data_IF_393705485402
#
_entry.id   IF_393705485402
#
_cell.length_a   1.000
_cell.length_b   1.000
_cell.length_c   1.000
_cell.angle_alpha   90.00
_cell.angle_beta   90.00
_cell.angle_gamma   90.00
#
_symmetry.space_group_name_H-M   'P 1'
#
loop_
_entity.id
_entity.type
_entity.pdbx_description
1 polymer ?
#
# COMPACT_ATOMS: atom_id res chain seq x y z
N UNK A 1 6.46 4.47 -18.85
CA UNK A 1 6.06 3.00 -18.91
C UNK A 1 6.15 2.45 -17.30
N UNK A 2 4.58 2.50 -16.86
CA UNK A 2 4.33 2.58 -15.50
C UNK A 2 3.87 0.90 -15.68
N UNK A 3 4.71 -0.10 -14.54
CA UNK A 3 3.96 -1.35 -15.06
C UNK A 3 2.32 -1.45 -14.88
N UNK A 4 2.28 -2.43 -15.47
CA UNK A 4 0.38 -2.63 -15.32
C UNK A 4 0.19 -3.61 -14.35
N UNK A 5 -0.80 -3.46 -13.56
CA UNK A 5 -1.14 -4.30 -12.74
C UNK A 5 -1.08 -5.99 -12.70
N UNK A 6 -0.23 -6.93 -11.77
CA UNK A 6 -0.72 -8.07 -12.29
C UNK A 6 -1.86 -8.76 -11.21
N UNK A 7 -2.36 -10.19 -11.23
CA UNK A 7 -3.05 -10.90 -10.78
C UNK A 7 -2.39 -11.21 -9.68
N UNK A 8 -3.26 -11.03 -8.63
CA UNK A 8 -2.47 -11.35 -7.38
C UNK A 8 -2.19 -10.02 -6.38
N UNK A 9 -1.87 -8.80 -6.96
CA UNK A 9 -1.46 -8.07 -6.11
C UNK A 9 -2.92 -7.29 -5.66
N UNK A 10 -2.20 -6.98 -4.82
CA UNK A 10 -3.43 -5.99 -3.82
C UNK A 10 -3.09 -4.55 -4.08
N UNK A 11 -4.51 -3.77 -4.17
CA UNK A 11 -4.25 -2.15 -4.59
C UNK A 11 -5.17 -1.38 -3.81
N UNK A 12 -4.94 -0.27 -3.81
CA UNK A 12 -6.22 0.58 -3.56
C UNK A 12 -6.90 1.61 -4.04
N UNK A 13 -8.10 2.18 -3.49
CA UNK A 13 -8.51 3.50 -4.33
C UNK A 13 -8.06 4.44 -3.85
N UNK A 14 -7.34 4.88 -5.02
CA UNK A 14 -6.50 6.52 -4.72
C UNK A 14 -7.21 7.55 -5.62
N UNK A 15 -8.51 7.90 -5.64
CA UNK A 15 -9.36 8.87 -5.90
C UNK A 15 -10.67 8.51 -4.74
N UNK A 16 -11.61 10.28 -4.54
CA UNK A 16 -12.46 9.95 -3.97
C UNK A 16 -13.52 8.75 -4.21
N UNK A 17 -13.83 8.77 -5.40
CA UNK A 17 -14.88 7.45 -5.52
C UNK A 17 -14.63 6.90 -7.04
N UNK A 18 -14.45 5.38 -6.93
CA UNK A 18 -14.43 4.67 -8.02
C UNK A 18 -15.59 3.77 -8.39
N UNK A 19 -15.99 3.85 -9.11
CA UNK A 19 -17.14 2.83 -10.00
C UNK A 19 -16.75 1.80 -10.29
N UNK A 20 -17.17 0.20 -10.04
CA UNK A 20 -17.18 -0.77 -10.02
C UNK A 20 -18.31 -0.92 -10.89
N UNK A 21 -17.86 -1.77 -12.16
CA UNK A 21 -18.62 -1.91 -12.85
C UNK A 21 -19.02 -3.64 -13.55
N UNK A 22 -19.72 -4.25 -14.09
CA UNK A 22 -20.00 -5.66 -14.62
C UNK A 22 -19.25 -6.06 -15.41
N UNK A 23 -18.34 -5.17 -16.18
CA UNK A 23 -17.45 -5.46 -17.01
C UNK A 23 -16.54 -4.18 -17.28
N UNK A 24 -15.45 -5.27 -18.40
CA UNK A 24 -14.42 -3.98 -18.46
C UNK A 24 -15.01 -2.71 -20.02
N UNK A 25 -15.34 -1.46 -18.98
CA UNK A 25 -15.60 -0.57 -20.13
C UNK A 25 -16.52 0.48 -19.69
N UNK A 26 -16.69 1.88 -19.66
CA UNK A 26 -17.66 2.59 -19.34
C UNK A 26 -19.18 2.83 -19.94
N UNK A 27 -19.19 1.10 -20.61
CA UNK A 27 -20.20 0.90 -21.62
C UNK A 27 -21.43 -0.10 -20.09
N UNK A 28 -20.62 -0.55 -19.73
CA UNK A 28 -21.50 -1.32 -18.22
C UNK A 28 -21.95 -1.10 -17.10
N UNK A 29 -22.48 -1.62 -16.51
CA UNK A 29 -23.52 -1.24 -15.33
C UNK A 29 -22.47 -0.96 -14.51
N UNK A 30 -22.60 0.25 -13.65
CA UNK A 30 -22.04 0.11 -12.57
C UNK A 30 -22.82 -0.76 -11.58
N UNK A 31 -22.42 -1.27 -10.86
CA UNK A 31 -22.69 -2.61 -9.51
C UNK A 31 -22.42 -2.03 -8.11
N UNK A 32 -21.34 -1.53 -7.98
CA UNK A 32 -21.16 -0.64 -6.50
C UNK A 32 -20.05 0.27 -6.83
N UNK A 33 -20.05 0.98 -5.71
CA UNK A 33 -18.52 2.35 -5.98
C UNK A 33 -17.85 1.92 -4.65
N UNK A 34 -16.38 1.96 -4.68
CA UNK A 34 -15.63 2.38 -3.91
C UNK A 34 -14.68 3.52 -3.68
N UNK A 35 -14.41 3.50 -2.35
CA UNK A 35 -13.68 4.72 -1.80
C UNK A 35 -12.54 5.02 -1.72
N UNK A 36 -11.99 6.46 -1.55
CA UNK A 36 -10.48 6.14 -0.89
C UNK A 36 -10.37 5.07 0.00
N UNK A 37 -8.54 4.97 0.08
CA UNK A 37 -8.28 3.86 0.87
C UNK A 37 -8.54 2.48 0.73
N UNK A 38 -10.28 1.94 0.10
CA UNK A 38 -10.86 0.70 -0.06
C UNK A 38 -9.77 0.26 -0.58
N UNK A 39 -9.64 -1.40 -0.21
CA UNK A 39 -8.68 -2.31 -0.70
C UNK A 39 -9.28 -3.34 -1.63
N UNK A 40 -8.25 -4.06 -2.39
CA UNK A 40 -8.70 -5.30 -3.20
C UNK A 40 -7.76 -6.08 -3.77
N UNK A 41 -7.97 -7.57 -4.64
CA UNK A 41 -7.04 -7.75 -5.00
C UNK A 41 -7.04 -8.16 -6.84
N UNK A 42 -6.52 -7.94 -7.46
CA UNK A 42 -6.30 -8.14 -9.04
C UNK A 42 -7.18 -9.19 -8.97
N UNK A 43 -8.08 -10.02 -10.19
CA UNK A 43 -8.41 -11.03 -10.88
C UNK A 43 -7.99 -11.01 -12.37
N UNK A 44 -8.00 -10.21 -12.80
CA UNK A 44 -7.86 -10.47 -14.50
C UNK A 44 -7.87 -8.72 -14.91
N UNK A 45 -7.09 -8.90 -16.22
CA UNK A 45 -6.46 -7.71 -16.65
C UNK A 45 -5.25 -7.70 -17.33
N UNK A 46 -4.58 -6.55 -17.87
CA UNK A 46 -5.66 -5.35 -18.18
C UNK A 46 -6.23 -5.65 -19.44
N UNK A 47 -7.32 -5.42 -19.74
CA UNK A 47 -7.83 -4.96 -20.90
C UNK A 47 -8.10 -3.70 -21.18
N UNK A 48 -7.90 -3.07 -22.51
CA UNK A 48 -7.80 -2.13 -22.97
C UNK A 48 -9.63 -1.42 -23.25
N UNK A 49 -9.72 -0.36 -22.54
CA UNK A 49 -11.68 -0.15 -23.39
C UNK A 49 -11.40 1.44 -22.96
N UNK A 50 -12.13 2.06 -23.92
CA UNK A 50 -12.64 3.54 -23.87
C UNK A 50 -11.39 4.28 -23.37
N UNK A 51 -10.37 4.19 -23.81
CA UNK A 51 -8.85 4.81 -23.47
C UNK A 51 -8.54 4.39 -21.71
N UNK A 52 -9.09 3.26 -20.94
CA UNK A 52 -8.68 3.33 -19.56
C UNK A 52 -8.09 1.66 -19.90
N UNK A 53 -7.07 1.18 -19.23
CA UNK A 53 -6.80 -0.37 -18.70
C UNK A 53 -7.83 -0.31 -17.38
N UNK A 54 -8.23 -2.06 -18.08
CA UNK A 54 -9.24 -1.99 -17.04
C UNK A 54 -8.91 -3.92 -16.23
N UNK A 55 -9.49 -3.65 -15.19
CA UNK A 55 -8.60 -4.61 -14.20
C UNK A 55 -10.13 -5.37 -13.55
N UNK A 56 -10.35 -6.25 -13.47
CA UNK A 56 -11.43 -7.48 -12.70
C UNK A 56 -10.87 -6.99 -11.00
N UNK A 57 -11.52 -6.99 -9.90
CA UNK A 57 -11.03 -6.68 -8.57
C UNK A 57 -11.79 -8.07 -7.74
N UNK A 58 -11.21 -8.54 -7.03
CA UNK A 58 -12.16 -8.63 -5.55
C UNK A 58 -11.93 -8.02 -4.39
N UNK A 59 -13.02 -7.43 -3.83
CA UNK A 59 -12.79 -6.52 -2.63
C UNK A 59 -14.04 -7.02 -1.43
N UNK A 60 -14.13 -6.74 -0.65
CA UNK A 60 -14.92 -6.64 0.46
C UNK A 60 -14.82 -7.85 0.88
N UNK A 61 -15.73 -8.66 1.15
CA UNK A 61 -16.42 -9.85 1.26
C UNK A 61 -16.92 -11.07 -0.06
N UNK A 62 -15.58 -11.04 -0.71
CA UNK A 62 -16.14 -11.76 -1.85
C UNK A 62 -16.92 -11.29 -3.02
N UNK A 63 -17.26 -9.85 -2.97
CA UNK A 63 -17.53 -9.37 -4.17
C UNK A 63 -16.68 -9.47 -5.46
N UNK A 64 -16.74 -9.02 -6.65
CA UNK A 64 -16.04 -8.87 -7.97
C UNK A 64 -16.62 -7.79 -8.83
N UNK A 65 -15.75 -7.25 -9.53
CA UNK A 65 -16.27 -6.42 -10.53
C UNK A 65 -15.19 -5.72 -11.32
N UNK A 66 -15.29 -4.56 -12.53
CA UNK A 66 -14.13 -4.09 -13.53
C UNK A 66 -14.00 -2.64 -12.37
N UNK A 67 -13.05 -2.21 -12.72
CA UNK A 67 -12.27 -1.05 -12.15
C UNK A 67 -11.41 -0.41 -13.08
N UNK A 68 -11.39 0.94 -13.51
CA UNK A 68 -10.45 1.98 -14.22
C UNK A 68 -9.05 1.37 -13.70
N UNK A 69 -7.65 0.82 -14.04
CA UNK A 69 -6.67 0.58 -13.18
C UNK A 69 -6.05 2.65 -12.61
N UNK A 70 -6.08 3.71 -13.63
CA UNK A 70 -5.88 5.00 -13.33
C UNK A 70 -6.34 5.34 -12.14
N UNK A 71 -6.93 5.02 -11.37
CA UNK A 71 -7.39 5.03 -10.16
C UNK A 71 -7.41 3.98 -9.11
N UNK A 72 -6.40 3.29 -9.41
CA UNK A 72 -5.71 2.03 -8.47
C UNK A 72 -4.60 2.58 -8.13
N UNK A 73 -4.17 2.57 -7.09
CA UNK A 73 -2.59 2.18 -6.86
C UNK A 73 -2.15 0.93 -6.27
N UNK A 74 -0.60 0.70 -6.53
CA UNK A 74 -0.33 -0.30 -5.98
C UNK A 74 -0.64 -0.16 -4.33
N UNK A 75 -1.30 -1.17 -3.34
CA UNK A 75 -1.31 -1.35 -2.18
C UNK A 75 -0.11 -2.07 -2.10
N UNK A 76 0.53 -1.51 -1.35
CA UNK A 76 2.16 -1.84 -1.66
C UNK A 76 2.15 -3.56 -1.17
N UNK A 77 1.90 -4.42 -1.93
CA UNK A 77 2.45 -5.66 -1.43
C UNK A 77 3.95 -6.02 -1.25
N UNK A 78 4.84 -4.87 -1.86
CA UNK A 78 6.30 -4.84 -1.01
C UNK A 78 6.03 -3.71 0.18
N UNK A 79 4.82 -4.02 0.97
CA UNK A 79 5.47 -3.79 2.23
C UNK A 79 5.87 -4.46 2.95
N UNK A 80 6.67 -4.48 4.32
CA UNK A 80 7.40 -4.94 5.28
C UNK A 80 6.17 -6.17 6.02
N UNK A 81 6.66 -7.47 6.11
CA UNK A 81 6.01 -8.50 6.98
C UNK A 81 6.34 -8.70 8.52
N UNK A 82 5.59 -8.85 9.02
CA UNK A 82 6.05 -9.05 10.92
C UNK A 82 7.37 -10.07 10.69
N UNK A 83 7.96 -9.89 11.13
CA UNK A 83 9.37 -10.50 11.44
C UNK A 83 10.53 -10.64 10.35
N UNK A 84 10.14 -9.55 8.73
CA UNK A 84 11.05 -9.18 7.84
C UNK A 84 12.36 -8.73 8.80
N UNK A 85 13.40 -8.72 8.54
CA UNK A 85 14.65 -8.41 8.68
C UNK A 85 14.47 -7.13 7.02
N UNK A 86 14.88 -6.14 7.63
CA UNK A 86 15.07 -4.70 7.21
C UNK A 86 16.43 -3.94 7.02
N UNK A 87 16.65 -2.85 5.77
CA UNK A 87 17.86 -2.07 6.39
C UNK A 87 17.21 -0.56 5.98
N UNK A 88 17.87 0.53 6.72
CA UNK A 88 17.65 1.82 6.04
C UNK A 88 18.65 2.58 5.00
N UNK A 89 17.63 2.88 4.42
CA UNK A 89 17.97 3.31 2.82
C UNK A 89 17.92 5.20 3.10
N UNK A 90 17.94 5.95 4.08
CA UNK A 90 17.96 7.27 4.23
C UNK A 90 19.49 7.22 5.23
N UNK A 91 20.36 8.65 4.78
CA UNK A 91 21.37 9.12 5.61
C UNK A 91 20.82 9.04 6.96
N UNK A 92 19.64 9.51 7.47
CA UNK A 92 19.43 9.05 8.69
C UNK A 92 17.92 9.42 8.97
N UNK A 93 17.21 8.31 9.50
CA UNK A 93 16.21 8.25 9.69
C UNK A 93 15.51 8.30 11.52
N UNK A 94 14.55 9.00 11.39
CA UNK A 94 14.00 9.55 12.47
C UNK A 94 13.02 8.16 12.91
N UNK A 95 13.51 7.69 14.48
CA UNK A 95 12.32 6.52 15.08
C UNK A 95 11.42 7.24 16.27
N UNK A 96 10.13 6.99 16.12
CA UNK A 96 9.13 8.27 17.03
C UNK A 96 8.44 7.41 17.35
N UNK A 97 7.92 7.47 19.15
CA UNK A 97 7.23 7.13 19.81
C UNK A 97 5.52 6.80 19.45
N UNK A 98 5.45 6.66 17.91
CA UNK A 98 3.74 6.31 17.78
C UNK A 98 3.92 6.75 15.82
N UNK A 99 2.72 6.47 15.59
CA UNK A 99 2.11 6.24 13.78
C UNK A 99 2.07 7.72 13.64
N UNK A 100 3.01 8.48 12.82
CA UNK A 100 3.27 9.48 12.84
C UNK A 100 3.80 10.88 12.73
N UNK A 101 3.89 11.67 12.20
CA UNK A 101 4.78 12.74 12.07
C UNK A 101 5.04 14.16 13.35
N UNK A 102 3.61 13.51 14.01
CA UNK A 102 3.28 14.59 14.95
C UNK A 102 4.09 13.79 16.89
N UNK A 103 4.04 12.55 16.32
CA UNK A 103 4.61 12.09 17.04
C UNK A 103 6.33 12.53 18.13
N UNK A 104 6.88 12.61 19.09
CA UNK A 104 8.06 12.44 19.51
C UNK A 104 9.27 11.52 18.73
N UNK A 105 10.21 12.31 18.32
CA UNK A 105 11.25 11.80 18.11
C UNK A 105 12.26 10.90 19.26
N UNK A 106 12.28 9.84 19.55
CA UNK A 106 12.73 9.40 20.43
C UNK A 106 14.67 8.54 20.09
N UNK A 107 14.74 8.14 18.74
CA UNK A 107 15.90 7.85 18.06
C UNK A 107 16.17 8.37 16.90
N UNK A 108 17.19 7.76 16.58
CA UNK A 108 17.67 7.76 15.18
C UNK A 108 18.47 6.68 14.45
N UNK A 109 18.19 6.29 13.30
CA UNK A 109 19.29 5.39 12.58
C UNK A 109 19.43 5.78 11.47
N UNK A 110 20.80 5.07 11.26
CA UNK A 110 21.76 5.55 10.12
C UNK A 110 21.59 4.56 8.89
N UNK A 111 21.85 5.02 7.67
CA UNK A 111 21.97 4.12 6.44
C UNK A 111 22.31 3.14 7.07
N UNK A 112 22.00 1.64 6.00
CA UNK A 112 22.57 0.63 6.59
C UNK A 112 22.04 -0.06 7.85
N UNK A 113 21.25 0.31 9.08
CA UNK A 113 21.08 0.11 9.67
C UNK A 113 20.22 -0.86 9.68
N UNK A 114 20.40 -2.68 10.23
CA UNK A 114 19.13 -3.29 9.98
C UNK A 114 17.98 -3.31 11.03
N UNK A 115 17.07 -3.89 11.04
CA UNK A 115 16.30 -4.29 12.16
C UNK A 115 15.33 -4.99 11.45
N UNK A 116 14.12 -5.83 12.63
CA UNK A 116 12.95 -6.53 12.49
C UNK A 116 11.73 -5.75 12.07
N UNK A 117 11.16 -5.94 11.76
CA UNK A 117 9.29 -5.44 11.62
C UNK A 117 8.68 -6.39 12.40
N UNK A 118 8.35 -5.18 13.52
CA UNK A 118 7.54 -6.03 14.87
C UNK A 118 5.74 -5.06 14.86
N UNK A 119 5.66 -4.45 14.02
CA UNK A 119 4.17 -4.23 13.57
C UNK A 119 3.99 -3.06 12.48
N UNK A 120 2.68 -3.03 12.45
CA UNK A 120 2.41 -2.34 10.67
C UNK A 120 2.12 -3.07 9.38
N UNK A 121 1.51 -2.49 8.84
CA UNK A 121 1.70 -0.79 8.47
C UNK A 121 0.51 -0.29 9.05
N UNK A 122 1.06 0.88 9.61
CA UNK A 122 -0.36 1.68 9.54
C UNK A 122 -0.03 3.42 8.65
N UNK A 123 -1.71 3.71 8.22
CA UNK A 123 -0.73 4.49 7.46
C UNK A 123 -1.15 5.92 8.16
N UNK A 124 -0.15 6.95 7.86
CA UNK A 124 -0.55 8.17 8.86
C UNK A 124 0.26 9.83 8.12
N UNK A 125 0.01 10.33 7.69
CA UNK A 125 0.64 11.63 7.35
C UNK A 125 1.14 11.01 5.98
N UNK A 126 0.55 10.80 5.28
CA UNK A 126 0.86 10.38 3.97
C UNK A 126 1.86 9.45 3.61
N UNK A 127 2.42 8.64 4.94
CA UNK A 127 3.60 7.24 4.58
C UNK A 127 2.64 5.88 5.52
N UNK A 128 3.10 4.88 4.99
CA UNK A 128 3.08 3.64 6.11
C UNK A 128 4.35 3.38 6.94
N UNK A 129 3.63 3.50 8.01
CA UNK A 129 4.45 3.84 9.19
C UNK A 129 4.45 1.77 9.85
N UNK A 130 6.03 1.80 10.22
CA UNK A 130 6.39 -0.03 10.67
C UNK A 130 6.88 0.21 12.11
N UNK A 131 6.84 -0.13 13.27
CA UNK A 131 7.61 -0.16 14.16
C UNK A 131 8.47 -1.32 14.00
N UNK A 132 9.67 -0.62 14.65
CA UNK A 132 11.06 -2.10 13.99
C UNK A 132 11.25 -1.85 15.84
N UNK A 133 12.58 -3.06 15.60
CA UNK A 133 12.83 -3.73 16.85
C UNK A 133 14.74 -3.32 15.91
N UNK A 134 15.39 -2.49 16.55
CA UNK A 134 16.60 -2.53 16.14
C UNK A 134 17.56 -2.51 16.76
N UNK A 135 17.49 -2.69 18.22
CA UNK A 135 18.68 -3.40 19.00
C UNK A 135 17.22 -3.94 20.09
N UNK A 136 18.03 -5.03 20.75
CA UNK A 136 17.46 -5.48 22.14
C UNK A 136 17.32 -4.80 23.41
N UNK A 137 16.47 -4.30 23.95
CA UNK A 137 15.52 -4.52 23.52
C UNK A 137 14.40 -2.48 23.65
N UNK A 138 15.40 -2.17 21.86
CA UNK A 138 15.02 -0.68 21.33
C UNK A 138 13.76 -1.11 20.50
N UNK A 139 12.63 -0.31 20.89
CA UNK A 139 11.54 -0.49 19.71
C UNK A 139 11.15 1.20 19.11
N UNK A 140 10.20 1.34 17.38
CA UNK A 140 9.38 2.33 17.61
C UNK A 140 9.66 2.30 16.28
N UNK A 141 8.58 3.69 15.45
CA UNK A 141 8.17 3.96 14.39
C UNK A 141 8.34 4.22 13.36
N UNK A 142 8.81 3.60 12.31
CA UNK A 142 9.69 4.68 10.95
C UNK A 142 8.72 4.42 9.82
N UNK A 143 8.73 5.78 8.85
CA UNK A 143 8.22 5.74 7.64
C UNK A 143 8.93 4.31 6.76
N UNK A 144 8.52 3.70 6.19
CA UNK A 144 8.56 2.57 5.13
C UNK A 144 9.06 2.93 4.02
N UNK A 145 9.11 4.26 3.21
CA UNK A 145 9.85 4.76 1.90
C UNK A 145 11.31 4.85 2.42
N UNK A 146 11.61 5.00 3.84
CA UNK A 146 13.10 4.96 3.99
C UNK A 146 13.69 3.43 4.67
N UNK A 147 13.10 2.33 3.97
CA UNK A 147 13.42 1.27 4.21
C UNK A 147 13.53 -0.18 3.00
N UNK A 148 14.41 -0.89 3.22
CA UNK A 148 14.58 -2.07 1.97
C UNK A 148 14.69 -3.33 2.77
N UNK A 149 14.51 -4.69 1.91
CA UNK A 149 14.80 -5.52 2.33
C UNK A 149 16.08 -6.51 1.43
#
# INVERSE_FOLDING_TARGET
>A
GGSDFGIGDTVYVNSDTLNVRSGAGTGYSVVDVLVYGDQATILDGPYTANGYAWYQISYGSGYTGWVAGDYLSYYSSGGFYIGQTVYVTAGTLNVRSGVGTGYSVIDYLSYGTTATIVDGPYVADGYSWYELEYSDPLYGWVAGDYLAA
#
